data_IF_488123279885
#
_entry.id   IF_488123279885
#
_cell.length_a   1.000
_cell.length_b   1.000
_cell.length_c   1.000
_cell.angle_alpha   90.00
_cell.angle_beta   90.00
_cell.angle_gamma   90.00
#
_symmetry.space_group_name_H-M   'P 1'
#
loop_
_entity.id
_entity.type
_entity.pdbx_description
1 polymer ?
#
# COMPACT_ATOMS: atom_id res chain seq x y z
N UNK A 1 14.64 11.00 8.97
CA UNK A 1 15.96 10.29 9.10
C UNK A 1 16.86 11.39 8.55
N UNK A 2 18.42 11.54 9.19
CA UNK A 2 19.12 12.97 9.11
C UNK A 2 20.41 12.46 7.86
N UNK A 3 20.19 13.86 6.39
CA UNK A 3 20.62 13.59 5.68
C UNK A 3 20.05 12.42 4.54
N UNK A 4 18.94 11.56 5.17
CA UNK A 4 18.20 10.89 3.52
C UNK A 4 16.82 11.44 3.35
N UNK A 5 16.80 12.34 2.22
CA UNK A 5 15.54 12.65 1.26
C UNK A 5 15.85 11.83 -0.02
N UNK A 6 14.41 11.80 -0.66
CA UNK A 6 13.86 11.44 -1.92
C UNK A 6 12.72 12.35 -2.15
N UNK A 7 12.76 12.35 -3.69
CA UNK A 7 12.02 13.15 -4.65
C UNK A 7 10.05 12.39 -4.71
N UNK A 8 10.08 10.95 -5.19
CA UNK A 8 9.51 10.26 -4.81
C UNK A 8 9.40 9.62 -3.28
N UNK A 9 8.10 9.83 -2.77
CA UNK A 9 7.80 9.70 -1.34
C UNK A 9 6.63 8.65 -0.81
N UNK A 10 5.95 8.20 -2.47
CA UNK A 10 4.57 7.66 -2.61
C UNK A 10 5.06 6.00 -2.61
N UNK A 11 6.12 6.09 -3.30
CA UNK A 11 6.81 4.50 -3.61
C UNK A 11 8.63 4.33 -2.50
N UNK A 12 8.39 3.47 -2.07
CA UNK A 12 9.20 4.05 -0.97
C UNK A 12 11.20 3.20 -1.84
N UNK A 13 12.07 3.20 -1.20
CA UNK A 13 13.46 2.95 -1.35
C UNK A 13 13.11 1.45 -1.67
N UNK A 14 12.52 0.62 -0.51
CA UNK A 14 12.58 -0.54 -0.47
C UNK A 14 10.71 -1.42 -0.92
N UNK A 15 10.48 -0.87 -1.83
CA UNK A 15 9.21 -1.05 -2.68
C UNK A 15 7.85 -1.11 -1.93
N UNK A 16 7.52 -0.37 -0.69
CA UNK A 16 6.03 -0.18 -0.21
C UNK A 16 5.78 0.97 -0.71
N UNK A 17 4.32 0.92 -1.05
CA UNK A 17 3.20 1.77 -1.40
C UNK A 17 3.48 2.47 -0.18
N UNK A 18 3.86 3.80 0.13
CA UNK A 18 3.89 4.27 1.28
C UNK A 18 2.52 5.15 0.74
N UNK A 19 2.20 5.35 -0.59
CA UNK A 19 0.48 6.29 -0.88
C UNK A 19 -0.71 5.64 -0.72
N UNK A 20 -0.57 4.76 0.14
CA UNK A 20 -1.78 3.35 0.45
C UNK A 20 -1.56 3.67 1.92
N UNK A 21 -0.56 3.99 2.74
CA UNK A 21 -0.49 4.28 4.30
C UNK A 21 -1.17 4.58 4.90
N UNK A 22 -1.97 4.31 5.89
CA UNK A 22 -2.89 4.63 7.19
C UNK A 22 -2.30 5.91 7.61
N UNK A 23 -0.53 6.00 7.96
CA UNK A 23 0.39 6.65 8.89
C UNK A 23 0.64 8.01 7.73
N UNK A 24 0.77 7.69 6.56
CA UNK A 24 0.74 8.75 5.02
C UNK A 24 -0.22 9.31 4.79
N UNK A 25 -1.59 8.69 4.44
CA UNK A 25 -2.69 9.30 4.14
C UNK A 25 -3.47 10.09 5.86
N UNK A 26 -2.91 9.89 6.86
CA UNK A 26 -3.43 10.26 8.46
C UNK A 26 -2.67 11.53 8.53
N UNK A 27 -1.58 12.15 7.65
CA UNK A 27 -0.40 13.03 7.59
C UNK A 27 0.61 12.91 8.96
N UNK A 28 0.29 12.17 9.48
CA UNK A 28 1.70 11.40 10.63
C UNK A 28 3.10 10.81 9.57
N UNK A 29 3.53 10.38 8.86
CA UNK A 29 4.28 10.09 7.90
C UNK A 29 4.28 10.87 6.53
N UNK A 30 5.68 11.79 6.38
CA UNK A 30 5.62 12.43 4.96
C UNK A 30 6.09 11.32 3.73
N UNK A 31 6.16 10.18 3.89
CA UNK A 31 6.57 9.33 3.11
C UNK A 31 8.22 9.16 3.24
N UNK A 32 8.25 8.02 2.07
CA UNK A 32 10.31 7.66 2.59
C UNK A 32 11.09 8.82 2.08
N UNK A 33 11.43 8.97 2.67
CA UNK A 33 12.48 10.78 2.58
C UNK A 33 11.79 11.56 2.18
N UNK A 34 10.43 12.22 2.79
CA UNK A 34 10.00 13.23 2.84
C UNK A 34 9.95 13.67 4.00
N UNK A 35 11.03 13.34 4.76
CA UNK A 35 11.65 14.72 5.92
C UNK A 35 11.10 14.15 7.43
N UNK A 36 11.10 15.27 8.46
CA UNK A 36 10.96 15.01 9.44
C UNK A 36 9.50 14.26 10.20
N UNK A 37 9.75 13.05 10.85
CA UNK A 37 8.73 11.98 10.86
C UNK A 37 9.15 11.10 10.60
N UNK A 38 9.84 10.69 9.86
CA UNK A 38 10.40 8.85 9.36
C UNK A 38 11.32 8.75 10.51
N UNK A 39 11.44 7.34 10.82
CA UNK A 39 11.70 6.75 11.54
C UNK A 39 13.11 6.22 11.32
N UNK A 40 14.40 6.09 11.66
CA UNK A 40 15.67 5.65 11.75
C UNK A 40 15.56 3.93 10.66
N UNK A 41 15.35 3.99 9.46
CA UNK A 41 15.47 2.77 8.50
C UNK A 41 17.04 2.38 8.34
N UNK A 42 17.10 0.99 8.38
CA UNK A 42 18.74 0.27 8.26
C UNK A 42 18.50 0.42 6.54
N UNK A 43 17.60 0.07 5.71
CA UNK A 43 17.58 0.33 4.24
C UNK A 43 18.03 1.76 3.53
N UNK A 44 17.39 2.66 4.67
CA UNK A 44 17.86 4.07 4.29
C UNK A 44 18.94 4.55 4.26
N UNK A 45 19.44 4.10 5.73
CA UNK A 45 21.00 4.24 5.98
C UNK A 45 22.35 3.40 4.96
N UNK A 46 21.54 2.06 4.18
CA UNK A 46 21.65 1.59 3.24
C UNK A 46 22.26 2.57 1.75
N UNK A 47 21.38 2.86 1.51
CA UNK A 47 20.83 3.27 0.30
C UNK A 47 22.36 4.83 0.22
N UNK A 48 22.37 5.32 1.72
CA UNK A 48 23.10 6.48 1.79
C UNK A 48 24.63 5.89 1.71
N UNK A 49 24.67 4.79 2.33
CA UNK A 49 26.52 4.15 1.89
C UNK A 49 26.37 3.53 0.29
N UNK A 50 25.77 3.39 -0.59
CA UNK A 50 25.70 2.98 -1.84
C UNK A 50 25.61 4.44 -2.51
N UNK A 51 25.64 5.40 -2.07
CA UNK A 51 25.87 6.76 -3.09
C UNK A 51 24.30 7.26 -3.39
N UNK A 52 23.04 6.79 -2.45
CA UNK A 52 22.18 7.51 -2.23
C UNK A 52 21.53 6.89 -3.47
N UNK A 53 21.41 5.27 -3.58
CA UNK A 53 20.45 5.02 -4.85
C UNK A 53 18.94 5.34 -4.31
N UNK A 54 17.83 6.00 -5.33
CA UNK A 54 16.62 6.11 -5.09
C UNK A 54 15.59 4.98 -5.00
N UNK A 55 16.34 3.37 -5.37
CA UNK A 55 15.69 2.76 -5.39
C UNK A 55 16.65 1.07 -5.07
N UNK A 56 16.09 0.78 -4.35
CA UNK A 56 16.48 -0.50 -3.94
C UNK A 56 17.27 -1.46 -5.14
N UNK A 57 16.20 -1.78 -5.62
CA UNK A 57 16.46 -2.36 -6.84
C UNK A 57 17.12 -1.66 -8.15
N UNK A 58 17.74 -0.59 -7.78
CA UNK A 58 18.84 -0.06 -8.66
C UNK A 58 20.20 -0.28 -8.14
N UNK A 59 20.62 -1.12 -6.98
CA UNK A 59 21.26 -1.14 -6.08
C UNK A 59 22.10 -2.69 -6.89
N UNK A 60 23.20 -2.40 -7.25
CA UNK A 60 23.93 -4.11 -7.85
C UNK A 60 23.97 -5.02 -7.27
N UNK A 61 23.94 -4.63 -5.16
CA UNK A 61 23.84 -5.60 -4.45
C UNK A 61 22.02 -6.20 -4.30
N UNK A 62 21.30 -5.90 -4.87
CA UNK A 62 19.95 -6.07 -4.63
C UNK A 62 19.46 -7.77 -6.10
N UNK A 63 18.49 -8.29 -5.19
CA UNK A 63 18.11 -8.95 -3.46
C UNK A 63 19.16 -8.67 -2.38
N UNK A 64 19.79 -8.07 -1.46
CA UNK A 64 20.37 -8.37 -0.52
C UNK A 64 20.04 -9.07 0.51
N UNK A 65 20.61 -9.28 1.73
CA UNK A 65 20.64 -10.07 3.19
C UNK A 65 19.42 -9.43 3.61
N UNK A 66 19.36 -7.62 3.50
CA UNK A 66 18.42 -6.75 4.40
C UNK A 66 17.18 -7.32 4.33
N UNK A 67 16.79 -7.73 3.00
CA UNK A 67 15.33 -7.85 2.69
C UNK A 67 15.21 -9.70 3.58
N UNK A 68 16.19 -10.36 3.64
CA UNK A 68 15.85 -11.52 4.95
C UNK A 68 14.64 -11.25 5.84
N UNK A 69 13.59 -12.45 5.83
CA UNK A 69 12.71 -11.97 6.32
C UNK A 69 12.27 -10.95 6.31
N UNK A 70 11.89 -9.96 5.79
CA UNK A 70 11.73 -9.03 5.78
C UNK A 70 10.34 -8.93 4.97
N UNK A 71 9.20 -9.86 4.33
CA UNK A 71 8.19 -10.11 3.96
C UNK A 71 7.05 -11.07 4.76
N UNK A 72 7.87 -11.14 5.52
CA UNK A 72 7.52 -12.27 6.57
C UNK A 72 6.53 -11.51 7.34
N UNK A 73 6.29 -10.18 7.93
CA UNK A 73 5.36 -9.59 8.80
C UNK A 73 5.00 -8.26 8.27
N UNK A 74 3.92 -7.72 8.10
CA UNK A 74 3.40 -6.64 7.85
C UNK A 74 3.39 -5.78 8.72
N UNK A 75 3.99 -4.45 8.69
CA UNK A 75 3.55 -2.97 8.65
C UNK A 75 2.57 -2.66 9.05
N UNK A 76 2.44 -1.14 8.96
CA UNK A 76 1.08 -0.52 8.81
C UNK A 76 0.28 -0.81 7.27
N UNK A 77 1.07 -1.88 6.53
CA UNK A 77 1.01 -2.16 4.81
C UNK A 77 1.46 -3.47 4.99
N UNK A 78 1.21 -4.27 3.84
CA UNK A 78 1.16 -5.66 3.50
C UNK A 78 2.47 -5.69 2.92
N UNK A 79 3.79 -6.26 3.50
CA UNK A 79 4.86 -6.39 2.46
C UNK A 79 5.28 -7.41 1.30
N UNK A 80 3.93 -8.62 1.66
CA UNK A 80 4.29 -9.51 0.66
C UNK A 80 3.71 -9.12 -0.58
N UNK A 81 3.59 -8.07 -0.73
CA UNK A 81 3.58 -7.92 -2.38
C UNK A 81 4.51 -6.76 -2.70
N UNK A 82 5.34 -6.28 -1.85
CA UNK A 82 6.50 -5.81 -2.14
C UNK A 82 7.20 -6.10 -3.98
N UNK A 83 8.09 -6.98 -3.73
CA UNK A 83 8.52 -7.19 -4.84
C UNK A 83 7.49 -7.46 -6.23
N UNK A 84 6.40 -8.09 -6.47
CA UNK A 84 5.26 -8.09 -7.48
C UNK A 84 5.11 -6.26 -7.42
N UNK A 85 5.17 -4.86 -6.77
CA UNK A 85 4.72 -3.80 -7.22
C UNK A 85 5.97 -3.60 -7.48
N UNK A 86 7.22 -3.88 -6.85
CA UNK A 86 8.82 -3.75 -7.55
C UNK A 86 8.95 -4.32 -9.40
N UNK A 87 8.51 -5.51 -9.14
CA UNK A 87 8.53 -5.75 -10.75
C UNK A 87 7.37 -5.05 -11.78
N UNK A 88 6.62 -4.75 -11.11
CA UNK A 88 5.42 -3.81 -12.22
C UNK A 88 5.85 -2.41 -12.42
N UNK A 89 6.60 -1.56 -11.11
CA UNK A 89 7.33 -0.59 -11.41
C UNK A 89 8.08 -0.65 -12.51
N UNK A 90 8.81 -1.62 -12.68
CA UNK A 90 10.12 -2.00 -13.64
C UNK A 90 9.68 -2.11 -14.98
N UNK A 91 9.02 -3.33 -14.91
CA UNK A 91 8.53 -2.90 -16.46
C UNK A 91 7.69 -2.28 -16.86
N UNK A 92 6.37 -1.40 -16.12
CA UNK A 92 5.58 -0.21 -16.79
C UNK A 92 6.66 0.67 -16.74
N UNK A 93 7.73 1.22 -16.02
CA UNK A 93 8.00 2.23 -16.14
C UNK A 93 7.17 3.04 -14.71
N UNK A 94 8.22 3.86 -13.89
CA UNK A 94 7.93 4.23 -12.61
C UNK A 94 6.95 5.27 -12.39
N UNK A 95 6.66 6.25 -13.71
CA UNK A 95 5.73 7.14 -13.70
C UNK A 95 4.27 6.58 -14.12
N UNK A 96 4.19 5.69 -15.14
CA UNK A 96 3.04 4.93 -15.20
C UNK A 96 2.56 3.93 -14.03
N UNK A 97 3.79 2.97 -13.49
CA UNK A 97 2.95 2.89 -11.96
C UNK A 97 2.90 3.72 -10.88
N UNK A 98 3.34 4.94 -11.23
CA UNK A 98 3.09 5.71 -9.91
C UNK A 98 1.18 6.43 -10.58
N UNK A 99 1.22 6.58 -11.77
CA UNK A 99 -0.39 6.76 -12.13
C UNK A 99 -1.14 5.97 -11.64
N UNK A 100 -0.82 4.57 -11.68
CA UNK A 100 -1.88 3.32 -11.33
C UNK A 100 -1.90 3.54 -9.63
N UNK A 101 -0.78 3.93 -8.53
CA UNK A 101 -1.01 3.93 -7.63
C UNK A 101 -1.97 5.28 -6.93
N UNK A 102 -1.42 6.16 -7.50
CA UNK A 102 -2.78 7.37 -7.47
C UNK A 102 -3.95 7.07 -7.72
N UNK A 103 -4.54 6.15 -8.75
CA UNK A 103 -5.77 5.78 -8.82
C UNK A 103 -6.12 5.23 -7.49
N UNK A 104 -5.18 3.95 -7.18
CA UNK A 104 -5.65 2.84 -6.17
C UNK A 104 -5.92 4.01 -4.78
N UNK A 105 -5.20 4.92 -4.49
CA UNK A 105 -5.01 6.18 -3.25
C UNK A 105 -6.17 6.53 -3.87
N UNK A 106 -7.13 7.18 -4.58
CA UNK A 106 -8.36 7.76 -5.32
C UNK A 106 -9.38 7.03 -4.37
N UNK A 107 -9.56 5.56 -5.00
CA UNK A 107 -10.11 4.73 -4.72
C UNK A 107 -10.77 4.24 -2.95
N UNK A 108 -9.16 4.57 -2.37
CA UNK A 108 -9.16 4.40 -0.98
C UNK A 108 -9.59 5.46 -0.29
N UNK A 109 -9.41 6.51 -0.80
CA UNK A 109 -9.89 8.25 -0.20
C UNK A 109 -11.73 7.83 -0.38
N UNK A 110 -12.03 7.29 -1.67
CA UNK A 110 -13.72 7.19 -1.87
C UNK A 110 -14.33 6.08 -0.81
N UNK A 111 -13.81 4.72 -0.80
CA UNK A 111 -14.25 4.06 0.05
C UNK A 111 -14.25 3.92 1.81
N UNK A 112 -12.77 5.23 2.15
CA UNK A 112 -12.92 5.53 3.39
C UNK A 112 -14.08 6.73 3.53
N UNK A 113 -14.34 7.47 2.57
CA UNK A 113 -15.23 8.60 2.82
C UNK A 113 -16.92 8.20 2.54
N UNK A 114 -17.09 7.19 1.40
CA UNK A 114 -18.98 6.74 1.49
C UNK A 114 -18.88 5.54 2.11
N UNK A 115 -17.91 4.26 1.98
CA UNK A 115 -18.65 3.33 2.95
C UNK A 115 -18.25 2.53 4.19
N UNK A 116 -16.98 3.28 4.72
CA UNK A 116 -16.67 3.19 5.77
C UNK A 116 -17.59 3.54 7.58
N UNK A 117 -17.67 2.65 8.13
CA UNK A 117 -18.58 3.33 9.18
C UNK A 117 -17.82 2.80 10.69
N UNK A 118 -16.52 3.89 10.51
CA UNK A 118 -15.54 3.98 11.46
C UNK A 118 -14.43 2.49 11.87
N UNK A 119 -15.03 1.39 11.81
CA UNK A 119 -14.42 0.07 12.12
C UNK A 119 -13.72 -0.49 10.91
N UNK A 120 -13.77 -0.40 9.87
CA UNK A 120 -13.22 -0.86 8.32
C UNK A 120 -12.07 -0.31 7.82
N UNK A 121 -11.64 0.88 8.08
CA UNK A 121 -10.50 1.62 7.46
C UNK A 121 -9.15 0.39 7.59
N UNK A 122 -9.18 -0.53 8.32
CA UNK A 122 -7.16 -1.22 8.01
C UNK A 122 -7.88 -2.56 6.87
N UNK A 123 -9.17 -2.88 7.13
CA UNK A 123 -9.79 -3.49 5.85
C UNK A 123 -9.64 -3.01 4.41
N UNK A 124 -9.89 -2.12 4.41
CA UNK A 124 -10.10 -1.13 2.82
C UNK A 124 -8.76 -0.63 2.97
N UNK A 125 -7.37 -0.05 3.97
CA UNK A 125 -6.43 0.13 3.49
C UNK A 125 -5.51 -1.43 2.69
N UNK A 126 -5.96 -2.49 3.20
CA UNK A 126 -5.18 -4.10 2.93
C UNK A 126 -5.75 -4.21 1.69
N UNK A 127 -7.26 -4.47 1.54
CA UNK A 127 -8.10 -4.53 0.00
C UNK A 127 -7.11 -3.61 -1.01
N UNK A 128 -7.34 -2.60 -0.98
CA UNK A 128 -6.76 -1.78 -1.88
C UNK A 128 -5.48 -1.45 -2.16
N UNK A 129 -4.64 -2.07 -1.32
CA UNK A 129 -2.73 -2.13 -1.20
C UNK A 129 -2.85 -3.69 -2.31
N UNK A 130 -3.36 -5.09 -1.65
CA UNK A 130 -3.32 -6.22 -2.26
C UNK A 130 -4.16 -6.77 -3.65
N UNK A 131 -4.88 -5.59 -3.89
CA UNK A 131 -5.97 -6.38 -5.14
C UNK A 131 -5.58 -5.40 -6.13
N UNK A 132 -5.20 -6.12 -7.72
CA UNK A 132 -5.37 -5.36 -8.48
C UNK A 132 -6.31 -4.61 -8.80
N UNK A 133 -5.55 -3.39 -9.66
CA UNK A 133 -6.15 -1.93 -10.05
C UNK A 133 -7.72 -2.45 -10.63
N UNK A 134 -7.49 -3.11 -11.35
CA UNK A 134 -8.76 -3.87 -12.51
C UNK A 134 -9.37 -4.26 -11.46
N UNK A 135 -9.44 -5.40 -10.68
CA UNK A 135 -10.49 -5.80 -9.56
C UNK A 135 -10.88 -4.43 -8.54
N UNK A 136 -10.19 -3.69 -8.29
CA UNK A 136 -10.60 -2.15 -7.48
C UNK A 136 -12.07 -1.59 -8.38
N UNK A 137 -11.26 -1.30 -9.82
CA UNK A 137 -12.07 -0.67 -10.80
C UNK A 137 -13.47 -1.22 -10.95
N UNK A 138 -13.92 -2.75 -11.01
CA UNK A 138 -14.71 -3.35 -10.99
C UNK A 138 -15.52 -3.23 -9.93
N UNK A 139 -14.83 -3.23 -8.55
CA UNK A 139 -15.63 -3.05 -7.57
C UNK A 139 -16.55 -1.86 -7.49
N UNK A 140 -15.44 -1.13 -7.55
CA UNK A 140 -16.15 0.15 -7.86
C UNK A 140 -17.46 0.98 -8.57
N UNK A 141 -16.87 0.33 -9.87
CA UNK A 141 -18.11 0.30 -10.78
C UNK A 141 -19.36 -0.64 -10.48
N UNK A 142 -19.35 -1.45 -9.49
CA UNK A 142 -20.15 -2.68 -8.87
C UNK A 142 -21.16 -1.32 -8.08
N UNK A 143 -20.53 -0.99 -7.13
CA UNK A 143 -21.01 -0.21 -6.20
C UNK A 143 -21.51 1.01 -6.81
N UNK A 144 -20.86 1.46 -7.40
CA UNK A 144 -21.84 2.85 -8.30
C UNK A 144 -23.33 2.54 -9.01
N UNK A 145 -23.47 1.30 -9.07
CA UNK A 145 -24.08 0.37 -10.09
C UNK A 145 -24.99 0.04 -8.89
N UNK A 146 -25.18 0.99 -7.67
CA UNK A 146 -26.36 0.44 -6.72
C UNK A 146 -26.63 1.56 -5.59
N UNK A 147 -27.78 2.33 -6.62
CA UNK A 147 -27.94 3.63 -5.97
C UNK A 147 -29.08 3.69 -4.78
N UNK A 148 -29.27 2.23 -4.62
CA UNK A 148 -29.98 2.12 -3.51
C UNK A 148 -29.14 2.33 -2.37
N UNK A 149 -27.89 1.99 -2.54
CA UNK A 149 -26.93 2.10 -1.47
C UNK A 149 -26.63 3.32 -0.21
N UNK A 150 -27.13 4.55 -1.67
CA UNK A 150 -26.93 5.94 -1.29
C UNK A 150 -28.54 6.60 -0.04
N UNK A 151 -29.35 5.50 0.15
CA UNK A 151 -30.85 5.90 1.19
C UNK A 151 -29.74 4.56 2.58
N UNK A 152 -29.11 4.16 2.52
CA UNK A 152 -28.67 2.79 3.50
C UNK A 152 -28.16 3.62 4.35
N UNK A 153 -28.03 3.10 5.64
CA UNK A 153 -26.99 3.16 6.87
C UNK A 153 -25.63 2.95 6.33
N UNK A 154 -24.33 3.61 6.84
CA UNK A 154 -22.99 3.44 6.39
C UNK A 154 -22.88 2.27 6.96
N UNK A 155 -23.46 1.52 7.97
CA UNK A 155 -22.79 -0.01 8.23
C UNK A 155 -23.48 -0.64 7.11
N UNK A 156 -24.94 -1.00 6.12
CA UNK A 156 -25.20 -1.49 5.11
C UNK A 156 -24.06 -1.03 4.14
N UNK A 157 -23.94 0.27 3.31
CA UNK A 157 -22.89 0.84 2.72
C UNK A 157 -21.80 -0.04 3.05
N UNK A 158 -20.76 0.15 3.99
CA UNK A 158 -19.99 -0.59 4.69
C UNK A 158 -19.84 -2.25 4.27
N UNK A 159 -20.91 -3.03 4.58
CA UNK A 159 -21.07 -4.06 4.57
C UNK A 159 -21.27 -4.75 2.90
N UNK A 160 -21.72 -4.22 2.68
CA UNK A 160 -21.98 -3.90 0.58
C UNK A 160 -20.29 -4.20 0.05
N UNK A 161 -19.68 -3.20 0.27
CA UNK A 161 -18.47 -2.97 0.30
C UNK A 161 -17.16 -3.91 0.35
N UNK A 162 -17.50 -4.48 1.56
CA UNK A 162 -16.83 -5.71 2.00
C UNK A 162 -17.40 -6.58 1.32
N UNK A 163 -18.00 -7.07 0.73
CA UNK A 163 -18.38 -8.26 0.44
C UNK A 163 -17.75 -7.91 -1.21
N UNK A 164 -17.75 -6.89 -1.70
CA UNK A 164 -17.85 -7.02 -3.37
C UNK A 164 -15.90 -7.07 -3.19
N UNK A 165 -15.16 -6.37 -2.28
CA UNK A 165 -13.76 -6.74 -2.18
C UNK A 165 -13.41 -8.02 -1.84
N UNK A 166 -14.09 -8.72 -0.89
CA UNK A 166 -13.67 -10.24 -0.37
C UNK A 166 -14.03 -10.92 -1.47
N UNK A 167 -14.82 -10.70 -2.24
CA UNK A 167 -15.13 -11.97 -3.49
C UNK A 167 -14.25 -11.86 -4.62
N UNK A 168 -13.31 -10.34 -4.41
CA UNK A 168 -12.63 -10.59 -5.58
C UNK A 168 -11.06 -10.89 -5.18
N UNK A 169 -10.95 -10.69 -3.42
CA UNK A 169 -10.30 -11.41 -3.01
C UNK A 169 -9.96 -12.57 -3.32
N UNK A 170 -11.13 -13.66 -2.95
CA UNK A 170 -11.38 -14.55 -2.82
C UNK A 170 -11.10 -15.80 -4.61
N UNK A 171 -11.79 -14.79 -5.36
CA UNK A 171 -11.48 -15.33 -6.94
C UNK A 171 -9.97 -14.72 -7.31
N UNK A 172 -8.92 -14.61 -6.49
CA UNK A 172 -7.47 -14.18 -6.86
C UNK A 172 -6.74 -14.97 -5.49
N UNK A 173 -7.15 -16.05 -4.43
CA UNK A 173 -7.07 -16.55 -3.04
C UNK A 173 -6.18 -15.43 -2.46
N UNK A 174 -6.16 -14.31 -2.49
CA UNK A 174 -5.36 -13.30 -1.92
C UNK A 174 -6.05 -13.08 -0.36
N UNK A 175 -5.51 -13.29 0.56
CA UNK A 175 -5.79 -13.18 2.28
C UNK A 175 -6.18 -11.96 2.61
N UNK A 176 -6.89 -10.82 2.79
CA UNK A 176 -7.47 -9.49 2.92
C UNK A 176 -6.71 -9.23 4.27
N UNK A 177 -5.62 -10.20 5.23
CA UNK A 177 -5.27 -9.68 6.63
C UNK A 177 -4.08 -9.51 6.49
N UNK A 178 -3.49 -8.34 7.34
CA UNK A 178 -1.69 -8.09 7.79
C UNK A 178 -1.59 -9.37 8.33
N UNK A 179 -0.38 -9.85 8.04
CA UNK A 179 0.79 -10.88 8.82
C UNK A 179 1.28 -10.42 10.19
N UNK A 180 1.14 -10.94 10.91
CA UNK A 180 1.50 -10.75 12.71
C UNK A 180 3.18 -11.11 12.49
N UNK A 181 4.20 -10.15 12.29
CA UNK A 181 5.41 -10.89 13.02
C UNK A 181 5.65 -11.78 13.95
N UNK A 182 6.14 -13.04 13.94
CA UNK A 182 6.64 -13.82 14.75
C UNK A 182 7.16 -13.26 15.86
N UNK A 183 6.45 -13.11 17.29
CA UNK A 183 7.10 -12.93 18.50
C UNK A 183 8.40 -13.52 18.55
N UNK A 184 9.36 -12.56 18.49
CA UNK A 184 10.70 -12.89 19.19
C UNK A 184 10.67 -13.61 20.65
N UNK A 185 10.50 -15.06 20.09
CA UNK A 185 11.11 -15.79 21.51
C UNK A 185 12.50 -15.14 22.24
#
# INVERSE_FOLDING_TARGET
>A
MKGFTRTETRFSLCGLNCALCSMHLGGYCPGCGGGAGNQSCAIAKCSLEHGGVPFCWECPEYPCPRYDGFDDGDSFVPHRNRQQDIAQATELGLDVYLMQLEEKRNILEGLLAHYNDGHRKTFFNTAVYLLPLEDLRSVMAALNNRPELDEQAGKERALAAVELLQEAADRRSISLKLNKKAKKG
#
